data_IF_127169260965
#
_entry.id   IF_127169260965
#
_cell.length_a   1.000
_cell.length_b   1.000
_cell.length_c   1.000
_cell.angle_alpha   90.00
_cell.angle_beta   90.00
_cell.angle_gamma   90.00
#
_symmetry.space_group_name_H-M   'P 1'
#
loop_
_entity.id
_entity.type
_entity.pdbx_description
1 polymer ?
#
# COMPACT_ATOMS: atom_id res chain seq x y z
N UNK A 1 10.97 8.46 -19.23
CA UNK A 1 11.26 7.60 -19.22
C UNK A 1 10.97 6.52 -18.55
N UNK A 2 10.95 5.44 -19.10
CA UNK A 2 10.71 4.15 -18.69
C UNK A 2 10.71 3.75 -17.56
N UNK A 3 9.31 3.26 -17.02
CA UNK A 3 8.81 3.19 -15.42
C UNK A 3 9.68 1.61 -15.37
N UNK A 4 10.18 1.75 -14.13
CA UNK A 4 10.96 0.29 -13.97
C UNK A 4 9.69 -0.89 -13.36
N UNK A 5 8.66 -0.11 -12.58
CA UNK A 5 7.54 -1.22 -12.46
C UNK A 5 6.49 -0.34 -12.52
N UNK A 6 5.59 -0.32 -13.94
CA UNK A 6 4.49 0.75 -14.22
C UNK A 6 3.13 -0.17 -13.45
N UNK A 7 3.28 -0.99 -13.08
CA UNK A 7 1.97 -1.60 -12.86
C UNK A 7 1.95 -1.63 -11.14
N UNK A 8 3.18 -1.87 -10.14
CA UNK A 8 3.18 -1.08 -9.12
C UNK A 8 3.00 -0.16 -8.66
N UNK A 9 3.51 1.02 -9.48
CA UNK A 9 3.52 2.75 -9.41
C UNK A 9 1.90 2.62 -9.56
N UNK A 10 1.51 2.47 -10.57
CA UNK A 10 -0.02 2.78 -10.79
C UNK A 10 -0.79 2.53 -9.77
N UNK A 11 -0.96 1.44 -8.88
CA UNK A 11 -1.53 1.00 -7.82
C UNK A 11 -1.21 1.57 -6.52
N UNK A 12 0.19 2.26 -6.42
CA UNK A 12 0.91 2.55 -5.51
C UNK A 12 0.31 4.17 -5.27
N UNK A 13 0.08 4.89 -6.79
CA UNK A 13 -0.19 6.03 -6.97
C UNK A 13 -1.72 6.33 -5.96
N UNK A 14 -2.39 5.11 -6.49
CA UNK A 14 -4.14 5.05 -6.46
C UNK A 14 -4.08 5.40 -4.44
N UNK A 15 -3.32 4.12 -3.95
CA UNK A 15 -3.19 4.45 -2.32
C UNK A 15 -2.73 5.89 -2.46
N UNK A 16 -1.69 6.38 -2.52
CA UNK A 16 -1.75 7.81 -2.04
C UNK A 16 -2.87 8.48 -2.35
N UNK A 17 -3.30 8.77 -3.37
CA UNK A 17 -4.44 9.33 -3.60
C UNK A 17 -5.36 9.21 -3.02
N UNK A 18 -6.06 8.03 -2.39
CA UNK A 18 -6.92 7.74 -1.74
C UNK A 18 -6.53 8.52 0.22
N UNK A 19 -5.64 7.86 0.46
CA UNK A 19 -4.64 8.28 1.42
C UNK A 19 -4.73 9.47 1.49
N UNK A 20 -4.71 11.12 0.59
CA UNK A 20 -4.47 12.15 0.20
C UNK A 20 -5.24 13.39 -0.07
N UNK A 21 -6.39 12.55 -0.75
CA UNK A 21 -7.47 13.57 -1.07
C UNK A 21 -8.95 12.86 -0.88
N UNK A 22 -9.13 12.14 -0.29
CA UNK A 22 -10.84 11.75 -0.24
C UNK A 22 -11.18 12.37 0.78
N UNK A 23 -12.48 12.83 0.88
CA UNK A 23 -13.29 13.46 1.54
C UNK A 23 -13.75 12.58 3.02
N UNK A 24 -13.42 11.24 2.63
CA UNK A 24 -14.20 10.13 3.80
C UNK A 24 -13.24 10.30 4.98
N UNK A 25 -14.24 9.19 5.49
CA UNK A 25 -13.25 8.75 6.82
C UNK A 25 -11.85 8.02 6.68
N UNK A 26 -10.84 8.28 7.60
CA UNK A 26 -9.84 7.77 7.86
C UNK A 26 -9.55 6.12 7.64
N UNK A 27 -10.88 5.62 7.90
CA UNK A 27 -11.18 4.16 8.13
C UNK A 27 -11.32 3.93 6.05
N UNK A 28 -12.31 4.39 5.70
CA UNK A 28 -12.37 4.30 4.54
C UNK A 28 -11.39 4.72 3.28
N UNK A 29 -10.41 5.62 3.77
CA UNK A 29 -9.63 5.92 2.75
C UNK A 29 -8.52 5.03 3.03
N UNK A 30 -8.53 4.20 4.16
CA UNK A 30 -7.65 3.12 4.57
C UNK A 30 -7.94 2.09 3.76
N UNK A 31 -9.06 1.43 3.84
CA UNK A 31 -9.64 0.27 2.76
C UNK A 31 -9.45 0.35 1.41
N UNK A 32 -9.59 1.78 0.98
CA UNK A 32 -8.92 1.77 -0.34
C UNK A 32 -7.88 1.84 -0.75
N UNK A 33 -6.88 2.36 0.22
CA UNK A 33 -5.33 2.50 -0.17
C UNK A 33 -5.05 0.88 0.24
N UNK A 34 -5.46 0.24 1.08
CA UNK A 34 -5.14 -1.05 1.16
C UNK A 34 -5.66 -2.17 0.16
N UNK A 35 -6.48 -2.10 -0.43
CA UNK A 35 -7.02 -2.50 -1.84
C UNK A 35 -5.98 -2.65 -3.34
N UNK A 36 -5.92 -1.05 -2.68
CA UNK A 36 -4.81 -0.59 -4.03
C UNK A 36 -3.41 -1.77 -4.05
N UNK A 37 -2.77 -1.63 -2.58
CA UNK A 37 -1.54 -2.14 -2.05
C UNK A 37 -1.60 -3.36 -2.71
N UNK A 38 -2.46 -4.51 -2.56
CA UNK A 38 -2.77 -6.04 -1.99
C UNK A 38 -2.34 -6.40 -3.24
N UNK A 39 -3.30 -5.40 -4.42
CA UNK A 39 -2.92 -5.53 -5.94
C UNK A 39 -1.37 -6.39 -6.23
N UNK A 40 -0.86 -5.62 -5.85
CA UNK A 40 0.84 -5.64 -5.83
C UNK A 40 1.30 -6.69 -5.46
N UNK A 41 2.02 -7.56 -6.69
CA UNK A 41 2.54 -8.58 -5.80
C UNK A 41 4.38 -8.46 -5.45
N UNK A 42 4.61 -9.46 -4.90
CA UNK A 42 6.29 -9.24 -3.92
C UNK A 42 7.27 -9.01 -5.21
N UNK A 43 6.59 -10.28 -6.54
CA UNK A 43 7.46 -10.95 -7.43
C UNK A 43 7.31 -9.62 -8.15
N UNK A 44 6.89 -8.85 -8.35
CA UNK A 44 6.99 -7.42 -9.26
C UNK A 44 8.73 -7.01 -9.12
N UNK A 45 9.03 -6.94 -7.90
CA UNK A 45 10.23 -6.61 -7.57
C UNK A 45 11.36 -7.61 -7.28
N UNK A 46 11.06 -8.86 -7.76
CA UNK A 46 11.86 -9.79 -7.38
C UNK A 46 13.49 -9.51 -8.04
N UNK A 47 13.77 -8.52 -8.65
CA UNK A 47 15.12 -8.17 -9.19
C UNK A 47 15.70 -7.21 -8.35
N UNK A 48 15.29 -6.72 -7.32
CA UNK A 48 15.57 -5.81 -6.23
C UNK A 48 15.28 -6.40 -4.98
N UNK A 49 16.10 -6.68 -4.28
CA UNK A 49 15.90 -7.42 -2.99
C UNK A 49 15.55 -5.98 -1.66
N UNK A 50 16.09 -5.04 -2.09
CA UNK A 50 15.65 -3.86 -1.02
C UNK A 50 14.55 -3.55 -1.12
N UNK A 51 13.63 -3.57 -2.71
CA UNK A 51 12.08 -3.06 -2.71
C UNK A 51 11.47 -4.48 -2.08
N UNK A 52 11.91 -5.59 -2.53
CA UNK A 52 11.11 -6.28 -1.53
C UNK A 52 11.00 -6.59 -0.41
N UNK A 53 12.27 -6.05 0.34
CA UNK A 53 11.81 -6.05 1.88
C UNK A 53 10.97 -4.72 2.47
N UNK A 54 11.35 -3.52 1.48
CA UNK A 54 10.29 -2.08 2.09
C UNK A 54 8.91 -2.37 1.29
N UNK A 55 8.39 -3.19 0.37
CA UNK A 55 7.22 -3.67 0.32
C UNK A 55 6.97 -4.48 0.84
N UNK A 56 7.55 -5.67 1.27
CA UNK A 56 7.29 -6.56 2.76
C UNK A 56 6.80 -5.68 3.81
N UNK A 57 7.18 -4.95 4.50
CA UNK A 57 7.27 -3.47 5.43
C UNK A 57 5.99 -2.83 5.60
N UNK A 58 5.54 -2.83 4.12
CA UNK A 58 4.17 -2.25 4.10
C UNK A 58 3.29 -3.08 4.19
N UNK A 59 2.78 -4.32 3.68
CA UNK A 59 2.09 -5.45 3.52
C UNK A 59 1.82 -6.28 5.14
N UNK A 60 3.40 -6.30 6.19
CA UNK A 60 3.07 -6.14 7.31
C UNK A 60 2.26 -5.12 8.49
N UNK A 61 2.09 -3.99 7.80
CA UNK A 61 1.05 -3.06 8.56
C UNK A 61 -0.23 -3.63 8.22
N UNK A 62 -0.91 -3.90 6.93
CA UNK A 62 -2.30 -4.11 6.42
C UNK A 62 -2.38 -5.52 6.18
N UNK A 63 -1.85 -6.37 7.15
CA UNK A 63 -2.45 -8.00 7.05
C UNK A 63 -2.73 -8.90 5.88
N UNK A 64 -1.44 -9.73 6.21
CA UNK A 64 -1.18 -10.58 4.90
C UNK A 64 -2.27 -11.70 5.17
N UNK A 65 -2.87 -11.95 5.12
CA UNK A 65 -4.17 -12.91 4.64
C UNK A 65 -4.53 -13.05 3.13
N UNK A 66 -3.83 -13.87 2.55
CA UNK A 66 -3.65 -13.13 1.02
C UNK A 66 -5.34 -13.93 0.16
N UNK A 67 -6.11 -14.39 0.90
CA UNK A 67 -7.17 -15.29 0.64
C UNK A 67 -8.24 -14.35 -0.05
N UNK A 68 -8.24 -13.13 0.50
CA UNK A 68 -9.55 -11.69 0.27
C UNK A 68 -9.16 -10.39 0.48
N UNK A 69 -8.80 -9.29 -0.40
CA UNK A 69 -7.95 -8.46 -0.25
C UNK A 69 -9.16 -7.15 0.28
N UNK A 70 -10.51 -7.49 -0.14
CA UNK A 70 -11.49 -6.51 0.59
C UNK A 70 -11.70 -6.60 1.57
N UNK A 71 -11.42 -8.26 2.24
CA UNK A 71 -11.98 -8.65 3.73
C UNK A 71 -10.78 -7.98 4.52
N UNK A 72 -9.18 -8.41 4.00
CA UNK A 72 -8.11 -8.03 4.43
C UNK A 72 -8.17 -6.28 4.61
N UNK A 73 -8.21 -5.37 3.83
CA UNK A 73 -8.86 -4.22 4.04
C UNK A 73 -9.30 -3.55 4.80
N UNK A 74 -11.07 -4.62 4.82
CA UNK A 74 -11.91 -3.53 5.86
C UNK A 74 -11.16 -4.19 7.11
N UNK A 75 -10.51 -5.49 7.59
CA UNK A 75 -10.14 -6.07 8.72
C UNK A 75 -8.91 -4.55 9.23
N UNK A 76 -8.24 -4.66 8.34
CA UNK A 76 -7.01 -3.40 8.56
C UNK A 76 -7.53 -2.03 8.86
N UNK A 77 -8.24 -2.06 8.66
CA UNK A 77 -8.60 -0.71 8.72
C UNK A 77 -9.78 -0.04 9.74
N UNK A 78 -10.16 -1.61 10.78
CA UNK A 78 -11.06 -1.50 11.62
C UNK A 78 -9.98 -1.33 13.21
N UNK A 79 -9.01 -1.83 12.62
CA UNK A 79 -8.16 -2.23 14.12
C UNK A 79 -6.90 -1.16 13.80
N UNK A 80 -6.75 -0.41 12.71
CA UNK A 80 -5.49 0.47 12.74
C UNK A 80 -6.15 1.60 13.11
N UNK A 81 -4.86 2.51 14.19
CA UNK A 81 -4.78 3.42 14.63
C UNK A 81 -4.54 4.62 13.78
N UNK A 82 -4.94 5.98 13.90
CA UNK A 82 -4.50 6.60 13.20
C UNK A 82 -3.33 7.32 12.95
N UNK A 83 -1.99 6.95 13.96
CA UNK A 83 -0.99 6.97 14.36
C UNK A 83 -0.46 5.79 13.17
N UNK A 84 -0.53 4.60 13.77
CA UNK A 84 -0.36 3.30 12.37
C UNK A 84 -0.82 3.85 11.15
N UNK A 85 -1.86 4.72 10.95
CA UNK A 85 -2.34 5.22 9.13
C UNK A 85 -1.22 5.98 8.75
N UNK A 86 -1.27 6.97 9.22
CA UNK A 86 0.20 7.99 9.24
C UNK A 86 1.43 7.26 9.44
N UNK A 87 2.15 5.98 9.82
CA UNK A 87 2.69 5.48 9.45
C UNK A 87 2.99 4.63 8.14
N UNK A 88 1.84 4.24 8.00
CA UNK A 88 1.76 3.44 6.79
C UNK A 88 1.77 4.57 5.42
N UNK A 89 1.30 5.44 5.37
CA UNK A 89 1.31 6.47 4.42
C UNK A 89 2.35 7.20 4.25
N UNK A 90 3.40 7.39 5.41
CA UNK A 90 4.71 7.63 5.74
C UNK A 90 5.63 6.98 4.44
N UNK A 91 5.31 5.07 5.12
CA UNK A 91 6.10 4.02 3.92
C UNK A 91 5.82 4.04 2.55
N UNK A 92 4.30 4.08 2.32
CA UNK A 92 3.87 4.43 1.17
C UNK A 92 4.56 5.05 0.02
N UNK A 93 4.52 6.47 0.93
CA UNK A 93 5.17 7.92 0.20
C UNK A 93 6.95 7.78 -0.26
N UNK A 94 7.44 7.15 0.95
CA UNK A 94 8.93 6.92 0.66
C UNK A 94 9.26 5.70 -0.26
N UNK A 95 8.42 4.40 -0.29
CA UNK A 95 8.36 3.81 -1.11
C UNK A 95 8.23 3.81 -2.70
N UNK A 96 6.90 4.59 -3.02
CA UNK A 96 6.63 5.48 -4.59
C UNK A 96 7.51 6.36 -4.99
N UNK A 97 8.79 7.13 -4.15
CA UNK A 97 9.76 7.34 -4.41
C UNK A 97 10.92 7.07 -5.07
N UNK A 98 11.39 5.54 -4.62
CA UNK A 98 11.95 4.60 -5.08
C UNK A 98 12.15 3.91 -6.33
N UNK A 99 11.20 4.17 -6.67
CA UNK A 99 10.25 3.28 -7.67
C UNK A 99 9.89 4.15 -9.09
N UNK A 100 10.03 5.21 -8.78
CA UNK A 100 9.90 6.51 -10.16
C UNK A 100 11.05 6.77 -11.02
#
# INVERSE_FOLDING_TARGET
>A
MDVKYPNARAHLFDAIRALSTSPDSIQARLIDASESLLTVTIDDFADDPELVVKFTRILDKIAVDRGDAEATAAETAAYMSDAQASILADLVCDFFYEIV
#
